data_IF_420204136505
#
_entry.id   IF_420204136505
#
_cell.length_a   1.000
_cell.length_b   1.000
_cell.length_c   1.000
_cell.angle_alpha   90.00
_cell.angle_beta   90.00
_cell.angle_gamma   90.00
#
_symmetry.space_group_name_H-M   'P 1'
#
loop_
_entity.id
_entity.type
_entity.pdbx_description
1 polymer ?
#
# COMPACT_ATOMS: atom_id res chain seq x y z
N UNK A 1 13.00 13.68 -13.73
CA UNK A 1 12.56 13.21 -12.80
C UNK A 1 12.52 14.19 -11.47
N UNK A 2 11.63 14.57 -10.68
CA UNK A 2 11.89 15.37 -9.55
C UNK A 2 12.14 14.56 -8.26
N UNK A 3 12.99 14.23 -7.59
CA UNK A 3 12.92 13.83 -6.28
C UNK A 3 12.34 14.21 -5.63
N UNK A 4 11.26 14.20 -4.52
CA UNK A 4 10.72 15.27 -3.72
C UNK A 4 11.29 15.38 -2.56
N UNK A 5 11.57 16.61 -1.87
CA UNK A 5 12.73 16.93 -0.99
C UNK A 5 12.66 16.06 0.58
N UNK A 6 11.62 15.29 0.74
CA UNK A 6 10.94 14.87 2.17
C UNK A 6 11.15 13.55 1.91
N UNK A 7 11.19 12.20 2.35
CA UNK A 7 10.94 11.13 3.32
C UNK A 7 9.05 10.20 2.79
N UNK A 8 8.55 11.58 3.15
CA UNK A 8 6.99 11.31 3.31
C UNK A 8 6.16 12.69 2.67
N UNK A 9 5.77 12.16 1.48
CA UNK A 9 5.31 12.69 0.73
C UNK A 9 3.55 12.39 0.52
N UNK A 10 2.86 13.58 1.09
CA UNK A 10 1.70 13.57 1.06
C UNK A 10 0.74 13.19 -0.69
N UNK A 11 0.19 12.34 -0.73
CA UNK A 11 -0.66 12.74 -2.07
C UNK A 11 -1.86 12.98 -2.49
N UNK A 12 -2.46 13.68 -3.17
CA UNK A 12 -4.11 13.80 -3.40
C UNK A 12 -4.77 12.16 -3.78
N UNK A 13 -5.72 12.17 -3.69
CA UNK A 13 -6.34 11.04 -4.15
C UNK A 13 -6.11 10.89 -6.33
N UNK A 14 -5.90 11.90 -6.75
CA UNK A 14 -6.04 11.65 -8.24
C UNK A 14 -4.41 11.28 -8.42
N UNK A 15 -3.22 12.19 -7.03
CA UNK A 15 -1.98 11.40 -7.48
C UNK A 15 -1.79 10.30 -6.65
N UNK A 16 -2.67 9.71 -5.73
CA UNK A 16 -2.47 8.55 -5.83
C UNK A 16 -3.22 7.04 -7.20
N UNK A 17 -3.80 7.64 -7.49
CA UNK A 17 -4.67 6.84 -8.88
C UNK A 17 -3.48 6.46 -9.87
N UNK A 18 -2.98 7.71 -10.14
CA UNK A 18 -1.67 8.21 -10.96
C UNK A 18 -0.54 7.61 -11.08
N UNK A 19 -0.71 7.09 -9.86
CA UNK A 19 0.72 6.55 -9.13
C UNK A 19 0.72 4.42 -9.46
N UNK A 20 -0.96 4.44 -9.19
CA UNK A 20 -1.01 3.13 -8.93
C UNK A 20 -1.12 2.93 -11.02
N UNK A 21 -1.93 3.23 -11.50
CA UNK A 21 -1.87 3.47 -13.27
C UNK A 21 -0.86 3.22 -13.70
N UNK A 22 0.41 4.32 -13.52
CA UNK A 22 1.70 4.18 -13.98
C UNK A 22 2.04 2.74 -13.20
N UNK A 23 2.40 2.87 -12.50
CA UNK A 23 3.21 1.33 -11.82
C UNK A 23 2.36 -0.18 -12.43
N UNK A 24 1.21 -0.01 -13.14
CA UNK A 24 0.69 -1.18 -14.15
C UNK A 24 1.19 -0.94 -14.94
N UNK A 25 0.66 0.03 -15.49
CA UNK A 25 1.04 0.63 -17.11
C UNK A 25 2.40 0.63 -17.74
N UNK A 26 3.28 1.26 -17.39
CA UNK A 26 4.48 1.80 -17.48
C UNK A 26 5.64 0.63 -16.81
N UNK A 27 5.77 0.45 -15.44
CA UNK A 27 6.40 -0.67 -14.91
C UNK A 27 6.14 -2.08 -14.59
N UNK A 28 5.17 -2.22 -15.27
CA UNK A 28 4.48 -3.80 -15.68
C UNK A 28 3.79 -4.70 -14.23
N UNK A 29 4.01 -3.59 -13.32
CA UNK A 29 4.02 -4.28 -12.22
C UNK A 29 2.06 -4.48 -11.76
N UNK A 30 1.61 -5.38 -12.23
CA UNK A 30 0.08 -5.75 -11.93
C UNK A 30 -0.63 -5.52 -10.29
N UNK A 31 -1.80 -5.13 -10.76
CA UNK A 31 -2.36 -4.69 -9.29
C UNK A 31 -2.71 -5.38 -8.29
N UNK A 32 -2.60 -6.83 -8.49
CA UNK A 32 -2.42 -8.47 -7.81
C UNK A 32 -1.54 -8.16 -6.92
N UNK A 33 -0.31 -7.96 -7.48
CA UNK A 33 0.96 -7.89 -6.45
C UNK A 33 1.11 -6.63 -5.89
N UNK A 34 0.64 -5.66 -6.40
CA UNK A 34 0.42 -4.12 -5.61
C UNK A 34 -0.41 -4.52 -4.31
N UNK A 35 -1.86 -4.79 -4.47
CA UNK A 35 -2.41 -5.43 -3.25
C UNK A 35 -1.78 -6.65 -2.05
N UNK A 36 -0.92 -7.23 -2.93
CA UNK A 36 -0.33 -8.48 -1.63
C UNK A 36 1.03 -7.99 -0.79
N UNK A 37 2.13 -7.05 -1.31
CA UNK A 37 2.86 -5.81 -1.15
C UNK A 37 2.03 -5.01 0.65
N UNK A 38 0.64 -4.72 -0.09
CA UNK A 38 0.21 -3.82 0.76
C UNK A 38 -0.37 -4.27 1.91
N UNK A 39 -0.90 -5.53 1.66
CA UNK A 39 -1.39 -6.91 2.72
C UNK A 39 -0.20 -7.07 3.60
N UNK A 40 0.56 -7.28 2.46
CA UNK A 40 1.85 -7.74 3.65
C UNK A 40 2.40 -6.82 4.63
N UNK A 41 2.63 -5.40 3.85
CA UNK A 41 3.01 -4.13 4.80
C UNK A 41 2.34 -3.98 5.74
N UNK A 42 1.10 -3.84 5.62
CA UNK A 42 0.05 -3.62 6.91
C UNK A 42 -0.06 -4.58 7.96
N UNK A 43 0.10 -6.04 7.07
CA UNK A 43 0.12 -7.25 8.36
C UNK A 43 1.66 -7.43 9.53
N UNK A 44 2.98 -6.71 8.31
CA UNK A 44 4.23 -6.54 9.01
C UNK A 44 3.98 -5.41 10.46
N UNK A 45 3.10 -3.98 9.76
CA UNK A 45 3.01 -2.87 10.74
C UNK A 45 2.27 -3.68 11.86
N UNK A 46 0.79 -4.74 11.54
CA UNK A 46 -0.06 -4.88 12.80
C UNK A 46 0.78 -6.02 13.81
N UNK A 47 1.75 -6.81 13.32
CA UNK A 47 2.61 -7.88 14.20
C UNK A 47 3.80 -7.44 14.93
N UNK A 48 4.47 -5.62 14.32
CA UNK A 48 5.15 -4.65 15.21
C UNK A 48 4.70 -4.46 16.82
N UNK A 49 3.08 -3.91 16.83
CA UNK A 49 2.29 -3.27 17.48
C UNK A 49 1.48 -4.46 18.53
N UNK A 50 1.30 -5.48 18.27
CA UNK A 50 -0.01 -6.86 18.85
C UNK A 50 1.06 -7.94 19.15
N UNK A 51 0.71 -8.88 20.29
CA UNK A 51 1.29 -10.03 20.64
C UNK A 51 1.30 -10.99 19.60
N UNK A 52 1.85 -11.91 19.14
CA UNK A 52 2.08 -12.95 18.26
C UNK A 52 0.62 -13.69 18.41
N UNK A 53 -0.09 -14.28 19.65
CA UNK A 53 -1.35 -14.82 20.07
C UNK A 53 -2.35 -14.33 19.86
N UNK A 54 -2.80 -12.77 19.36
CA UNK A 54 -4.03 -12.59 19.57
C UNK A 54 -4.47 -12.56 18.45
N UNK A 55 -5.91 -12.10 18.66
CA UNK A 55 -7.18 -12.79 17.45
C UNK A 55 -7.86 -11.50 17.38
N UNK A 56 -7.74 -11.12 16.02
CA UNK A 56 -8.02 -9.44 15.42
C UNK A 56 -9.68 -10.15 13.99
N UNK A 57 -10.16 -8.99 14.11
CA UNK A 57 -11.30 -9.01 12.90
C UNK A 57 -10.99 -7.93 12.07
N UNK A 58 -11.01 -8.33 10.89
CA UNK A 58 -10.10 -7.35 9.68
C UNK A 58 -11.75 -7.52 8.97
N UNK A 59 -12.19 -5.72 8.88
CA UNK A 59 -13.62 -5.81 8.04
C UNK A 59 -12.77 -5.14 6.81
N UNK A 60 -13.33 -6.01 5.68
CA UNK A 60 -12.95 -5.33 4.53
C UNK A 60 -14.15 -5.04 3.70
N UNK A 61 -13.49 -3.48 2.65
CA UNK A 61 -15.19 -2.93 1.82
C UNK A 61 -14.71 -4.21 0.77
N UNK A 62 -15.50 -3.77 0.28
CA UNK A 62 -16.13 -4.10 -1.71
C UNK A 62 -15.10 -4.41 -2.39
N UNK A 63 -14.01 -3.93 -2.26
CA UNK A 63 -13.30 -3.30 -3.47
C UNK A 63 -13.89 -2.31 -4.64
#
# INVERSE_FOLDING_TARGET
MNIPPYPYHLCSVEQSRRMDERTINEFGIDGFTLMELAGTKAADFILSEIDSRSHGLFICGKG
#
